data_IF_688354523869
#
_entry.id   IF_688354523869
#
_cell.length_a   1.000
_cell.length_b   1.000
_cell.length_c   1.000
_cell.angle_alpha   90.00
_cell.angle_beta   90.00
_cell.angle_gamma   90.00
#
_symmetry.space_group_name_H-M   'P 1'
#
loop_
_entity.id
_entity.type
_entity.pdbx_description
1 polymer ?
#
# COMPACT_ATOMS: atom_id res chain seq x y z
N UNK A 1 18.88 21.70 -5.10
CA UNK A 1 18.73 21.29 -6.12
C UNK A 1 17.58 20.32 -5.84
N UNK A 2 16.41 20.17 -6.50
CA UNK A 2 15.16 19.57 -5.99
C UNK A 2 15.34 18.29 -6.92
N UNK A 3 15.56 16.94 -6.38
CA UNK A 3 15.51 15.99 -7.84
C UNK A 3 14.47 16.23 -8.62
N UNK A 4 14.79 16.53 -9.69
CA UNK A 4 13.75 16.15 -11.38
C UNK A 4 13.28 15.13 -10.98
N UNK A 5 11.79 14.66 -10.67
CA UNK A 5 11.05 13.11 -10.60
C UNK A 5 11.42 12.90 -11.71
N UNK A 6 12.32 11.77 -12.36
CA UNK A 6 12.48 10.97 -13.25
C UNK A 6 11.49 10.42 -13.90
N UNK A 7 10.81 10.52 -15.04
CA UNK A 7 9.57 9.76 -15.27
C UNK A 7 9.95 8.58 -15.72
N UNK A 8 8.67 7.22 -14.48
CA UNK A 8 9.08 6.01 -14.54
C UNK A 8 8.41 5.36 -15.22
N UNK A 9 7.13 6.08 -15.94
CA UNK A 9 6.91 5.15 -16.99
C UNK A 9 7.58 6.00 -18.37
N UNK A 10 7.64 4.46 -18.62
CA UNK A 10 8.34 3.83 -20.51
C UNK A 10 8.16 4.59 -20.86
N UNK A 11 8.60 5.24 -22.26
CA UNK A 11 7.83 5.86 -23.67
C UNK A 11 6.90 4.32 -23.92
N UNK A 12 7.96 3.31 -23.99
CA UNK A 12 7.16 1.78 -24.48
C UNK A 12 5.86 1.34 -23.90
N UNK A 13 5.51 1.82 -22.24
CA UNK A 13 4.20 1.74 -22.01
C UNK A 13 3.21 2.91 -22.05
N UNK A 14 3.64 4.03 -22.35
CA UNK A 14 2.98 5.30 -23.24
C UNK A 14 2.62 5.19 -24.09
N UNK A 15 3.41 4.45 -25.43
CA UNK A 15 2.61 3.97 -26.83
C UNK A 15 2.06 2.81 -27.04
N UNK A 16 2.32 1.56 -25.97
CA UNK A 16 1.24 0.67 -25.86
C UNK A 16 -0.36 1.12 -25.46
N UNK A 17 -0.27 1.88 -24.57
CA UNK A 17 -1.47 1.92 -24.11
C UNK A 17 -2.01 2.79 -25.39
N UNK A 18 -1.70 3.88 -25.89
CA UNK A 18 -2.12 4.56 -27.19
C UNK A 18 -2.48 3.73 -28.64
N UNK A 19 -1.58 2.84 -28.48
CA UNK A 19 -1.50 1.99 -29.95
C UNK A 19 -2.96 1.10 -29.28
N UNK A 20 -3.12 0.11 -27.89
CA UNK A 20 -4.52 -0.38 -27.89
C UNK A 20 -5.89 0.52 -27.59
N UNK A 21 -5.25 2.09 -27.21
CA UNK A 21 -6.71 2.77 -27.19
C UNK A 21 -6.97 3.41 -28.67
N UNK A 22 -6.15 3.27 -29.80
CA UNK A 22 -6.23 3.29 -31.49
C UNK A 22 -6.73 2.11 -32.01
N UNK A 23 -6.83 1.06 -31.28
CA UNK A 23 -7.35 0.01 -32.09
C UNK A 23 -8.59 -0.62 -31.36
N UNK A 24 -8.31 -0.17 -29.68
CA UNK A 24 -9.80 -0.71 -29.24
C UNK A 24 -11.44 -0.12 -29.48
N UNK A 25 -11.92 -0.61 -29.42
CA UNK A 25 -13.93 -0.26 -29.67
C UNK A 25 -14.36 0.79 -28.44
N UNK A 26 -12.97 1.58 -27.70
CA UNK A 26 -13.54 2.46 -26.76
C UNK A 26 -12.70 4.01 -27.45
N UNK A 27 -13.81 4.79 -27.41
CA UNK A 27 -13.17 6.00 -27.22
C UNK A 27 -12.90 6.84 -25.85
N UNK A 28 -11.53 7.23 -25.98
CA UNK A 28 -11.04 7.96 -25.30
C UNK A 28 -11.31 9.53 -24.23
N UNK A 29 -12.58 9.76 -25.43
CA UNK A 29 -13.12 10.97 -25.14
C UNK A 29 -14.79 10.74 -24.40
N UNK A 30 -15.09 9.24 -24.97
CA UNK A 30 -16.55 8.78 -24.18
C UNK A 30 -17.22 9.75 -24.76
N UNK A 31 -18.44 9.98 -24.10
CA UNK A 31 -19.66 10.48 -24.22
C UNK A 31 -19.37 12.12 -24.57
N UNK A 32 -17.77 12.82 -24.21
CA UNK A 32 -18.17 14.12 -24.44
C UNK A 32 -17.22 14.27 -25.64
N UNK A 33 -17.44 15.75 -26.75
CA UNK A 33 -16.27 15.59 -27.20
C UNK A 33 -15.09 16.16 -27.31
N UNK A 34 -13.82 15.95 -27.60
CA UNK A 34 -13.04 16.11 -27.70
C UNK A 34 -12.56 17.35 -26.79
N UNK A 35 -12.71 18.65 -27.15
CA UNK A 35 -12.51 20.03 -26.64
C UNK A 35 -13.22 19.58 -25.05
N UNK A 36 -14.11 19.17 -25.01
CA UNK A 36 -14.94 19.11 -23.34
C UNK A 36 -14.51 18.50 -22.62
N UNK A 37 -13.65 17.10 -23.06
CA UNK A 37 -13.02 15.81 -22.20
C UNK A 37 -11.86 17.06 -21.85
N UNK A 38 -10.81 17.31 -22.70
CA UNK A 38 -9.71 17.66 -22.75
C UNK A 38 -9.89 19.28 -21.97
N UNK A 39 -10.68 20.14 -21.54
CA UNK A 39 -11.03 21.12 -21.24
C UNK A 39 -11.03 20.58 -19.27
N UNK A 40 -11.35 19.62 -19.25
CA UNK A 40 -11.40 18.76 -17.92
C UNK A 40 -9.83 18.76 -16.96
N UNK A 41 -9.23 18.50 -17.98
CA UNK A 41 -7.54 18.13 -17.64
C UNK A 41 -6.83 19.47 -17.91
N UNK A 42 -7.11 19.97 -18.96
CA UNK A 42 -5.95 21.00 -19.59
C UNK A 42 -6.91 22.70 -19.79
N UNK A 43 -6.33 24.02 -19.06
CA UNK A 43 -6.68 25.25 -19.95
C UNK A 43 -6.52 25.50 -20.85
N UNK A 44 -7.56 25.06 -22.11
CA UNK A 44 -7.30 25.43 -23.62
C UNK A 44 -7.36 26.36 -24.25
N UNK A 45 -7.52 27.58 -23.22
CA UNK A 45 -7.46 28.88 -23.49
C UNK A 45 -6.55 29.53 -23.65
N UNK A 46 -5.47 28.98 -23.03
CA UNK A 46 -4.03 29.27 -22.40
C UNK A 46 -3.12 28.37 -23.46
N UNK A 47 -3.61 27.33 -23.61
CA UNK A 47 -2.71 26.37 -24.75
C UNK A 47 -3.22 27.32 -26.03
N UNK A 48 -1.57 27.64 -26.92
CA UNK A 48 -1.65 28.27 -28.06
C UNK A 48 -2.26 27.26 -28.76
N UNK A 49 -2.93 27.52 -30.00
CA UNK A 49 -3.41 26.58 -31.13
C UNK A 49 -1.94 26.39 -32.18
N UNK A 50 -2.12 25.20 -33.19
CA UNK A 50 -1.39 24.80 -34.28
C UNK A 50 -2.04 25.04 -35.67
N UNK A 51 -3.04 25.74 -36.02
CA UNK A 51 -3.47 26.46 -36.67
C UNK A 51 -3.31 28.20 -36.82
N UNK A 52 -2.68 28.45 -36.98
CA UNK A 52 -2.20 29.93 -37.55
C UNK A 52 -3.68 30.81 -37.26
N UNK A 53 -4.59 30.48 -37.92
CA UNK A 53 -6.39 30.77 -37.72
C UNK A 53 -6.59 31.39 -36.99
N UNK A 54 -6.43 30.55 -35.53
CA UNK A 54 -6.71 30.36 -33.98
C UNK A 54 -5.98 30.87 -32.95
N UNK A 55 -6.22 31.38 -31.83
CA UNK A 55 -5.28 31.98 -31.03
C UNK A 55 -4.97 30.78 -29.48
N UNK A 56 -6.25 30.04 -29.65
CA UNK A 56 -6.55 28.88 -28.72
C UNK A 56 -6.66 27.90 -29.07
N UNK A 57 -5.84 26.49 -27.92
CA UNK A 57 -6.26 25.06 -28.86
C UNK A 57 -7.51 24.60 -28.46
N UNK A 58 -8.43 25.26 -27.65
CA UNK A 58 -9.90 25.61 -27.33
C UNK A 58 -10.72 25.67 -29.35
N UNK A 59 -10.25 27.04 -29.54
CA UNK A 59 -10.85 27.57 -31.03
C UNK A 59 -10.35 26.37 -32.20
N UNK A 60 -8.66 26.14 -32.36
CA UNK A 60 -8.36 25.06 -33.23
C UNK A 60 -9.39 23.70 -33.21
N UNK A 61 -8.92 23.08 -32.28
CA UNK A 61 -9.36 21.86 -31.84
C UNK A 61 -11.34 21.40 -32.21
N UNK A 62 -11.98 22.52 -31.74
CA UNK A 62 -13.05 22.39 -31.70
C UNK A 62 -13.54 23.11 -33.67
N UNK A 63 -12.79 23.62 -34.25
CA UNK A 63 -12.81 23.60 -35.49
C UNK A 63 -12.78 22.71 -36.43
N UNK A 64 -11.93 21.78 -35.75
CA UNK A 64 -11.49 20.15 -36.45
C UNK A 64 -12.29 19.30 -36.38
N UNK A 65 -12.03 19.12 -34.67
CA UNK A 65 -12.88 18.25 -34.79
C UNK A 65 -14.39 17.86 -34.77
N UNK A 66 -14.90 19.10 -34.22
CA UNK A 66 -16.75 19.16 -34.37
C UNK A 66 -17.01 19.35 -35.24
N UNK A 67 -16.37 20.76 -36.01
CA UNK A 67 -17.36 21.37 -37.14
C UNK A 67 -16.69 20.79 -38.63
N UNK A 68 -15.86 20.55 -38.50
CA UNK A 68 -14.93 19.72 -39.75
C UNK A 68 -14.81 18.32 -39.82
N UNK A 69 -14.32 17.52 -38.87
CA UNK A 69 -14.37 16.30 -38.71
C UNK A 69 -13.16 15.46 -39.41
N UNK A 70 -12.04 16.97 -39.64
CA UNK A 70 -10.76 16.38 -40.58
C UNK A 70 -9.51 16.22 -39.89
N UNK A 71 -9.42 15.93 -38.89
CA UNK A 71 -8.75 15.30 -37.53
C UNK A 71 -8.87 13.68 -37.36
N UNK A 72 -7.64 13.07 -37.15
CA UNK A 72 -8.17 11.51 -36.92
C UNK A 72 -8.07 11.54 -35.53
N UNK A 73 -8.98 10.51 -35.12
CA UNK A 73 -9.50 10.19 -33.66
C UNK A 73 -8.48 10.38 -32.51
N UNK A 74 -7.48 9.92 -33.11
CA UNK A 74 -6.26 9.37 -32.03
C UNK A 74 -5.12 10.37 -32.05
N UNK A 75 -5.16 11.93 -33.19
CA UNK A 75 -4.65 12.85 -33.05
C UNK A 75 -3.49 13.87 -31.64
N UNK A 76 -4.77 13.59 -30.72
CA UNK A 76 -3.92 14.28 -29.40
C UNK A 76 -3.28 13.40 -28.68
N UNK A 77 -2.78 11.76 -29.31
CA UNK A 77 -1.51 11.35 -28.43
C UNK A 77 -0.47 11.35 -28.73
N UNK A 78 -0.23 12.28 -30.18
CA UNK A 78 1.08 13.02 -30.69
C UNK A 78 0.99 14.49 -30.44
N UNK A 79 -0.05 15.38 -29.73
CA UNK A 79 0.43 16.46 -29.69
C UNK A 79 0.95 16.92 -28.70
N UNK A 80 1.65 17.63 -28.57
CA UNK A 80 3.18 18.21 -27.78
C UNK A 80 2.39 18.79 -26.63
N UNK A 81 1.34 19.78 -26.95
CA UNK A 81 0.66 20.63 -26.20
C UNK A 81 0.42 19.76 -24.72
N UNK A 82 -0.31 18.73 -24.99
CA UNK A 82 -0.74 17.98 -24.22
C UNK A 82 0.14 17.39 -23.40
N UNK A 83 1.32 16.73 -23.93
CA UNK A 83 2.30 16.13 -23.42
C UNK A 83 2.25 15.07 -22.76
N UNK A 84 1.42 14.17 -23.32
CA UNK A 84 0.93 12.56 -22.98
C UNK A 84 2.11 11.56 -23.41
N UNK A 85 3.03 11.96 -24.37
CA UNK A 85 4.21 10.81 -24.92
C UNK A 85 5.58 11.56 -23.95
N UNK A 86 5.79 12.88 -23.59
CA UNK A 86 7.09 13.35 -23.29
C UNK A 86 6.63 14.23 -22.14
N UNK A 87 5.88 14.34 -21.08
CA UNK A 87 5.18 15.24 -19.90
C UNK A 87 5.93 13.82 -18.88
N UNK A 88 4.99 14.70 -17.65
CA UNK A 88 5.34 14.09 -16.73
C UNK A 88 4.20 12.37 -16.75
N UNK A 89 4.46 11.82 -15.16
CA UNK A 89 3.68 10.72 -15.46
C UNK A 89 1.97 11.23 -14.38
N UNK A 90 2.16 11.71 -14.09
CA UNK A 90 0.97 12.26 -13.65
C UNK A 90 0.05 13.15 -14.60
N UNK A 91 0.66 13.85 -15.80
CA UNK A 91 -0.20 14.57 -16.85
C UNK A 91 -0.55 12.73 -17.26
N UNK A 92 -0.21 11.69 -17.80
CA UNK A 92 -0.27 11.07 -18.31
C UNK A 92 -1.32 9.95 -17.75
N UNK A 93 -0.93 9.73 -16.55
CA UNK A 93 -1.73 8.85 -15.39
C UNK A 93 -3.15 10.00 -15.31
N UNK A 94 -3.80 10.99 -14.75
CA UNK A 94 -4.52 11.61 -15.21
C UNK A 94 -5.49 11.69 -16.25
N UNK A 95 -4.68 11.56 -17.53
CA UNK A 95 -5.41 11.46 -18.72
C UNK A 95 -6.26 9.80 -18.75
N UNK A 96 -5.82 9.30 -18.69
CA UNK A 96 -6.17 7.59 -18.17
C UNK A 96 -7.18 7.53 -17.51
N UNK A 97 -7.14 8.36 -16.33
CA UNK A 97 -8.28 8.17 -15.44
C UNK A 97 -9.12 9.08 -15.69
N UNK A 98 -8.94 9.88 -16.31
CA UNK A 98 -10.27 10.66 -17.04
C UNK A 98 -11.10 10.05 -18.24
N UNK A 99 -10.31 9.15 -18.87
CA UNK A 99 -11.14 7.95 -19.99
C UNK A 99 -12.05 7.74 -19.66
N UNK A 100 -11.92 7.02 -18.33
CA UNK A 100 -12.95 6.26 -17.44
C UNK A 100 -13.99 6.65 -16.54
N UNK A 101 -13.62 7.97 -16.23
CA UNK A 101 -14.48 8.55 -15.15
C UNK A 101 -16.16 9.08 -15.72
N UNK A 102 -16.68 8.84 -14.68
CA UNK A 102 -17.99 8.79 -14.89
C UNK A 102 -19.00 9.52 -15.69
N UNK A 103 -18.17 10.44 -15.62
CA UNK A 103 -18.73 11.93 -16.57
C UNK A 103 -18.44 11.57 -17.47
N UNK A 104 -17.27 11.07 -18.26
CA UNK A 104 -16.70 10.65 -19.30
C UNK A 104 -17.56 9.28 -19.76
N UNK A 105 -17.33 8.40 -19.45
CA UNK A 105 -17.91 6.93 -19.76
C UNK A 105 -19.40 6.68 -18.64
N UNK A 106 -20.01 5.93 -18.72
CA UNK A 106 -21.20 6.39 -18.03
C UNK A 106 -21.32 4.44 -17.74
N UNK A 107 -20.77 4.13 -18.95
CA UNK A 107 -20.71 2.66 -18.45
C UNK A 107 -19.56 1.67 -17.63
N UNK A 108 -20.09 1.36 -16.45
CA UNK A 108 -19.26 0.85 -15.36
C UNK A 108 -18.07 -0.91 -16.05
N UNK A 109 -19.00 -1.39 -17.06
CA UNK A 109 -18.48 -2.56 -17.20
C UNK A 109 -16.92 -1.78 -18.51
N UNK A 110 -17.63 -0.72 -19.31
CA UNK A 110 -16.54 -0.64 -20.45
C UNK A 110 -15.62 0.28 -19.88
N UNK A 111 -15.62 1.15 -18.48
CA UNK A 111 -14.73 1.82 -17.47
C UNK A 111 -13.95 0.60 -17.17
N UNK A 112 -14.41 -0.46 -16.57
CA UNK A 112 -13.44 -1.63 -15.71
C UNK A 112 -12.44 -2.51 -16.77
N UNK A 113 -13.52 -2.19 -17.91
CA UNK A 113 -12.28 -3.21 -18.96
C UNK A 113 -11.27 -2.52 -19.68
N UNK A 114 -11.42 -1.10 -19.70
CA UNK A 114 -10.43 0.38 -19.94
C UNK A 114 -9.28 -0.11 -18.75
N UNK A 115 -9.97 0.16 -17.51
CA UNK A 115 -8.80 -0.09 -16.26
C UNK A 115 -8.13 -1.24 -16.59
N UNK A 116 -8.89 -2.98 -16.48
CA UNK A 116 -7.68 -3.53 -16.72
C UNK A 116 -6.84 -4.06 -17.71
N UNK A 117 -7.08 -3.23 -19.02
CA UNK A 117 -6.10 -3.10 -20.38
C UNK A 117 -5.03 -2.40 -20.48
N UNK A 118 -5.43 -0.86 -19.17
CA UNK A 118 -4.12 0.37 -18.76
C UNK A 118 -3.07 -0.38 -17.84
N UNK A 119 -3.53 -1.53 -16.45
CA UNK A 119 -3.02 -2.10 -15.44
C UNK A 119 -2.19 -3.22 -15.81
N UNK A 120 -2.57 -3.67 -17.29
CA UNK A 120 -1.81 -4.98 -17.52
C UNK A 120 -0.43 -3.83 -17.76
N UNK A 121 -0.34 -2.80 -18.72
CA UNK A 121 0.99 -2.61 -19.23
C UNK A 121 1.20 -1.52 -17.81
N UNK A 122 0.50 -0.87 -17.50
CA UNK A 122 1.11 0.16 -16.26
C UNK A 122 1.96 -0.24 -15.59
N UNK A 123 1.43 -1.76 -14.57
CA UNK A 123 1.85 -2.29 -13.57
C UNK A 123 3.40 -2.36 -13.53
N UNK A 124 3.85 -3.21 -14.86
CA UNK A 124 4.89 -2.95 -15.11
C UNK A 124 6.45 -1.79 -14.89
N UNK A 125 5.71 -0.70 -14.89
CA UNK A 125 6.23 0.66 -14.77
C UNK A 125 5.82 0.97 -13.25
N UNK A 126 5.18 0.13 -12.27
CA UNK A 126 4.85 0.50 -10.79
C UNK A 126 4.19 1.74 -10.70
N UNK A 127 2.29 1.64 -11.74
CA UNK A 127 1.59 1.92 -11.21
C UNK A 127 0.14 1.19 -11.67
N UNK A 128 -0.75 1.89 -11.20
CA UNK A 128 -1.93 1.08 -11.58
C UNK A 128 -3.14 2.35 -11.27
N UNK A 129 -4.24 2.18 -12.44
CA UNK A 129 -5.68 2.50 -11.92
C UNK A 129 -6.44 1.79 -10.73
N UNK A 130 -6.87 2.43 -9.59
CA UNK A 130 -8.02 2.06 -8.23
C UNK A 130 -8.66 2.54 -8.79
N UNK A 131 -9.91 2.26 -7.89
CA UNK A 131 -10.91 2.78 -7.33
C UNK A 131 -10.63 3.54 -6.15
N UNK A 132 -10.53 4.66 -6.61
CA UNK A 132 -10.56 5.86 -5.27
C UNK A 132 -11.70 6.03 -4.48
N UNK A 133 -12.55 6.57 -5.43
CA UNK A 133 -14.39 6.83 -4.67
C UNK A 133 -15.50 5.86 -5.32
N UNK A 134 -16.38 6.16 -5.39
CA UNK A 134 -18.10 5.62 -5.33
C UNK A 134 -18.81 6.86 -5.25
N UNK A 135 -19.76 7.02 -6.52
CA UNK A 135 -21.36 7.76 -6.02
C UNK A 135 -22.43 6.79 -6.69
N UNK A 136 -22.95 6.13 -5.83
CA UNK A 136 -23.97 4.97 -6.38
C UNK A 136 -23.39 3.69 -6.92
N UNK A 137 -23.71 3.41 -8.06
CA UNK A 137 -23.19 2.66 -9.11
C UNK A 137 -21.85 3.20 -10.35
N UNK A 138 -21.74 4.16 -9.91
CA UNK A 138 -20.55 5.28 -10.48
C UNK A 138 -19.25 4.67 -9.72
N UNK A 139 -18.42 4.20 -10.40
CA UNK A 139 -17.03 4.23 -9.49
C UNK A 139 -16.09 5.21 -10.40
N UNK A 140 -15.49 6.21 -9.28
CA UNK A 140 -13.99 6.78 -9.68
C UNK A 140 -13.03 6.38 -9.65
N UNK A 141 -12.18 6.30 -10.29
CA UNK A 141 -10.73 5.72 -10.34
C UNK A 141 -9.87 6.89 -10.46
N UNK A 142 -8.71 6.17 -9.74
CA UNK A 142 -7.74 7.15 -9.76
C UNK A 142 -6.38 6.30 -9.85
N UNK A 143 -5.43 6.75 -9.39
CA UNK A 143 -4.17 6.39 -10.24
C UNK A 143 -3.00 6.45 -8.56
N UNK A 144 -2.50 5.11 -8.48
CA UNK A 144 -1.34 5.15 -7.16
C UNK A 144 0.12 4.25 -8.31
N UNK A 145 1.15 4.88 -7.47
CA UNK A 145 2.03 3.78 -7.41
C UNK A 145 2.17 2.71 -6.62
N UNK A 146 2.36 1.59 -7.57
CA UNK A 146 2.84 0.32 -6.98
C UNK A 146 3.95 0.69 -6.86
N UNK A 147 4.00 0.58 -5.15
CA UNK A 147 5.57 0.46 -4.46
C UNK A 147 5.96 -0.89 -4.69
N UNK A 148 6.95 -1.08 -5.49
CA UNK A 148 7.31 -2.71 -5.01
C UNK A 148 7.48 -3.41 -3.70
N UNK A 149 6.53 -3.32 -2.95
CA UNK A 149 6.48 -3.41 -1.35
C UNK A 149 5.20 -4.30 -1.78
N UNK A 150 5.12 -5.52 -1.29
CA UNK A 150 4.03 -6.25 -0.72
C UNK A 150 3.47 -5.25 0.81
N UNK A 151 3.01 -4.35 0.44
CA UNK A 151 1.97 -3.39 1.69
C UNK A 151 1.21 -4.99 1.47
N UNK A 152 1.11 -6.16 2.03
CA UNK A 152 0.06 -6.87 1.83
C UNK A 152 -1.45 -5.71 2.07
N UNK A 153 -2.45 -6.06 1.27
CA UNK A 153 -3.19 -5.21 0.70
C UNK A 153 -4.08 -5.05 2.80
N UNK A 154 -4.29 -5.75 3.12
CA UNK A 154 -4.22 -6.48 4.20
C UNK A 154 -3.14 -7.13 5.12
N UNK A 155 -2.77 -6.47 6.44
CA UNK A 155 -1.92 -6.95 7.17
C UNK A 155 -2.42 -8.23 7.37
N UNK A 156 -1.42 -9.40 7.73
CA UNK A 156 -1.33 -10.58 7.62
C UNK A 156 -1.68 -10.70 9.17
N UNK A 157 -1.71 -10.04 10.30
CA UNK A 157 -1.49 -9.95 11.38
C UNK A 157 -3.05 -9.17 11.60
N UNK A 158 -4.31 -8.66 10.90
CA UNK A 158 -5.31 -8.27 10.68
C UNK A 158 -6.23 -9.94 10.38
N UNK A 159 -5.51 -11.19 10.61
CA UNK A 159 -6.39 -12.47 10.43
C UNK A 159 -6.35 -13.07 11.66
N UNK A 160 -5.29 -12.70 12.72
CA UNK A 160 -5.61 -13.20 13.89
C UNK A 160 -6.05 -12.39 14.77
N UNK A 161 -7.79 -12.90 15.27
CA UNK A 161 -8.66 -12.91 16.34
C UNK A 161 -7.79 -11.74 17.60
N UNK A 162 -7.03 -12.52 18.19
CA UNK A 162 -6.92 -11.68 19.55
C UNK A 162 -6.07 -10.99 19.60
N UNK A 163 -5.18 -10.61 18.31
CA UNK A 163 -4.54 -9.22 18.17
C UNK A 163 -5.95 -8.11 17.38
N UNK A 164 -6.27 -8.57 16.89
CA UNK A 164 -7.63 -7.98 16.00
C UNK A 164 -8.81 -7.70 17.11
N UNK A 165 -9.43 -8.33 17.74
CA UNK A 165 -10.31 -7.84 18.82
C UNK A 165 -9.75 -6.97 19.46
N UNK A 166 -8.41 -7.23 20.09
CA UNK A 166 -8.05 -6.09 21.48
C UNK A 166 -7.49 -4.68 21.02
N UNK A 167 -8.58 -3.73 21.15
CA UNK A 167 -8.79 -2.13 21.04
C UNK A 167 -6.96 -1.68 21.30
N UNK A 168 -6.29 -1.88 22.03
CA UNK A 168 -5.23 -1.43 22.45
C UNK A 168 -3.75 -1.89 21.22
N UNK A 169 -3.83 -2.98 20.56
CA UNK A 169 -3.33 -3.67 19.78
C UNK A 169 -3.65 -3.63 18.41
N UNK A 170 -4.98 -3.41 18.05
CA UNK A 170 -5.57 -2.24 16.96
C UNK A 170 -5.40 -1.39 16.58
N UNK A 171 -5.24 -0.31 17.89
CA UNK A 171 -4.64 1.32 18.24
C UNK A 171 -2.97 1.11 17.07
N UNK A 172 -2.22 -0.22 17.92
CA UNK A 172 -0.84 0.04 17.36
C UNK A 172 -0.78 0.23 16.00
N UNK A 173 -1.61 -0.94 15.50
CA UNK A 173 -1.46 -1.62 14.03
C UNK A 173 -2.13 -0.30 13.08
N UNK A 174 -2.86 0.32 13.65
CA UNK A 174 -3.09 1.19 12.55
C UNK A 174 -2.57 2.55 12.52
N UNK A 175 -1.60 2.96 13.84
CA UNK A 175 -0.48 3.91 13.85
C UNK A 175 0.95 3.11 12.54
N UNK A 176 1.16 2.36 12.96
CA UNK A 176 2.28 1.31 12.01
C UNK A 176 1.60 1.83 10.48
N UNK A 177 0.67 1.39 10.21
CA UNK A 177 0.41 1.60 8.70
C UNK A 177 0.38 2.78 8.44
N UNK A 178 -0.31 3.89 9.33
CA UNK A 178 -0.05 5.51 8.92
C UNK A 178 0.95 5.63 8.60
N UNK A 179 1.71 5.41 9.27
CA UNK A 179 3.18 5.81 9.67
C UNK A 179 4.83 5.25 9.20
N UNK A 180 4.05 4.10 8.55
CA UNK A 180 4.97 3.16 7.46
C UNK A 180 5.67 3.90 7.08
N UNK A 181 5.38 4.64 5.66
CA UNK A 181 5.92 5.58 4.51
C UNK A 181 6.15 7.01 5.19
N UNK A 182 5.38 7.45 5.77
CA UNK A 182 5.36 9.29 6.09
C UNK A 182 5.98 9.88 7.36
N UNK A 183 6.10 8.64 8.60
CA UNK A 183 6.83 9.17 9.67
C UNK A 183 7.68 7.39 9.92
N UNK A 184 8.79 7.30 9.31
CA UNK A 184 9.34 5.87 9.42
C UNK A 184 9.69 5.35 11.05
N UNK A 185 10.09 6.60 11.63
CA UNK A 185 10.48 6.68 13.27
C UNK A 185 9.43 6.48 13.67
N UNK A 186 8.53 7.07 14.02
CA UNK A 186 7.24 6.87 14.65
C UNK A 186 6.68 5.30 14.55
N UNK A 187 6.43 4.91 13.24
CA UNK A 187 6.09 3.54 12.77
C UNK A 187 7.10 2.67 13.52
N UNK A 188 8.31 2.88 13.73
CA UNK A 188 9.25 1.59 14.28
C UNK A 188 9.25 1.67 15.72
N UNK A 189 8.48 2.78 16.19
CA UNK A 189 8.67 3.06 17.38
C UNK A 189 7.33 2.09 18.24
N UNK A 190 5.71 2.52 17.22
CA UNK A 190 4.73 1.27 17.25
C UNK A 190 5.38 0.39 17.34
N UNK A 191 6.06 -0.15 16.85
CA UNK A 191 6.32 -1.46 16.32
C UNK A 191 6.86 -2.52 17.67
N UNK A 192 7.55 -1.71 18.58
CA UNK A 192 8.23 -2.07 19.82
C UNK A 192 6.79 -1.91 20.84
N UNK A 193 5.86 -1.25 20.73
CA UNK A 193 4.91 -0.74 21.34
C UNK A 193 4.01 -2.06 21.23
N UNK A 194 3.52 -2.57 19.74
CA UNK A 194 2.56 -3.19 19.75
C UNK A 194 3.49 -4.73 20.48
N UNK A 195 4.73 -5.01 20.71
CA UNK A 195 5.09 -6.28 21.04
C UNK A 195 4.64 -6.17 22.45
N UNK A 196 5.29 -5.36 22.73
CA UNK A 196 5.20 -5.35 24.32
C UNK A 196 3.73 -5.01 25.44
N UNK A 197 2.83 -4.55 24.35
CA UNK A 197 1.43 -4.57 24.70
C UNK A 197 1.35 -5.84 24.56
N UNK A 198 1.02 -6.57 23.76
CA UNK A 198 1.01 -7.63 23.67
C UNK A 198 1.30 -9.30 24.20
N UNK A 199 2.65 -8.85 24.45
CA UNK A 199 3.38 -9.68 25.67
C UNK A 199 2.73 -9.12 27.19
N UNK A 200 2.60 -8.23 27.21
CA UNK A 200 1.93 -7.64 28.90
C UNK A 200 0.36 -8.31 28.61
N UNK A 201 -0.23 -8.32 27.79
CA UNK A 201 -1.97 -9.06 27.82
C UNK A 201 -1.78 -10.18 27.60
N UNK A 202 -0.64 -10.98 27.13
CA UNK A 202 -0.59 -12.63 27.25
C UNK A 202 -0.14 -12.58 28.42
N UNK A 203 0.63 -12.56 28.97
CA UNK A 203 0.61 -12.46 30.26
C UNK A 203 -0.42 -12.33 32.30
N UNK A 204 -0.82 -10.96 31.35
CA UNK A 204 -2.05 -10.60 32.27
C UNK A 204 -2.91 -12.14 32.06
N UNK A 205 -3.23 -12.46 30.74
CA UNK A 205 -4.53 -13.29 30.42
C UNK A 205 -3.84 -14.68 31.10
N UNK A 206 -2.58 -15.02 31.19
CA UNK A 206 -2.29 -16.38 32.19
C UNK A 206 -1.95 -16.07 33.30
N UNK A 207 -2.34 -15.00 33.90
CA UNK A 207 -1.86 -14.60 35.35
C UNK A 207 -0.58 -14.94 36.18
N UNK A 208 0.33 -14.10 35.13
CA UNK A 208 1.64 -14.12 35.20
C UNK A 208 2.36 -12.83 35.96
N UNK A 209 2.86 -12.26 36.95
CA UNK A 209 3.28 -11.13 37.08
C UNK A 209 4.56 -10.63 36.52
N UNK A 210 4.36 -9.65 36.28
CA UNK A 210 5.80 -9.22 35.71
C UNK A 210 5.93 -7.48 35.81
N UNK A 211 7.38 -6.89 35.98
CA UNK A 211 7.70 -5.40 36.10
C UNK A 211 7.28 -4.85 35.12
N UNK A 212 6.79 -3.14 35.83
CA UNK A 212 6.77 -2.11 34.96
C UNK A 212 7.70 -1.77 34.44
N UNK A 213 9.03 -1.71 34.73
CA UNK A 213 10.78 -1.91 34.11
C UNK A 213 11.03 -2.53 33.43
N UNK A 214 10.23 -4.06 32.94
CA UNK A 214 10.49 -4.84 32.13
C UNK A 214 10.19 -4.77 30.17
N UNK A 215 11.71 -4.45 30.10
CA UNK A 215 11.71 -4.19 28.51
C UNK A 215 11.00 -5.10 27.58
N UNK A 216 10.84 -5.17 26.46
CA UNK A 216 10.67 -5.45 25.49
C UNK A 216 11.41 -7.50 25.10
N UNK A 217 12.63 -7.20 25.40
CA UNK A 217 13.36 -8.95 25.49
C UNK A 217 13.00 -9.83 26.46
N UNK A 218 12.64 -8.94 27.84
CA UNK A 218 12.18 -9.46 29.37
C UNK A 218 10.86 -10.01 29.42
N UNK A 219 9.84 -9.08 28.45
CA UNK A 219 8.35 -9.85 28.24
C UNK A 219 8.23 -10.83 27.41
N UNK A 220 8.91 -11.15 26.32
CA UNK A 220 8.82 -11.76 25.21
C UNK A 220 9.39 -12.97 25.84
N UNK A 221 10.56 -13.23 26.69
CA UNK A 221 11.27 -14.37 27.30
C UNK A 221 10.39 -14.75 28.35
N UNK A 222 9.69 -14.30 29.21
CA UNK A 222 8.61 -14.14 30.17
C UNK A 222 7.61 -15.13 29.10
N UNK A 223 7.15 -14.45 28.41
CA UNK A 223 5.45 -15.07 27.04
C UNK A 223 5.88 -16.38 26.45
N UNK A 224 7.30 -15.93 25.86
CA UNK A 224 7.72 -17.73 25.55
C UNK A 224 7.71 -18.70 26.71
N UNK A 225 7.83 -18.31 27.81
CA UNK A 225 8.21 -19.21 28.76
C UNK A 225 6.65 -19.73 29.26
N UNK A 226 6.18 -19.19 29.88
CA UNK A 226 4.34 -18.53 29.88
C UNK A 226 2.88 -19.39 28.81
N UNK A 227 3.80 -19.43 27.32
CA UNK A 227 3.36 -20.18 26.65
C UNK A 227 3.71 -21.68 25.86
N UNK A 228 4.55 -21.66 27.12
CA UNK A 228 5.00 -23.02 27.05
C UNK A 228 5.44 -23.21 25.86
N UNK A 229 6.18 -22.36 24.95
CA UNK A 229 6.62 -22.12 23.80
C UNK A 229 8.14 -22.84 23.76
N UNK A 230 8.42 -24.19 24.19
CA UNK A 230 9.52 -25.26 24.22
C UNK A 230 9.95 -26.18 22.71
N UNK A 231 10.43 -25.91 22.22
CA UNK A 231 10.64 -25.92 20.90
C UNK A 231 11.15 -27.40 21.28
N UNK A 232 10.95 -28.14 22.08
CA UNK A 232 10.75 -30.10 22.22
C UNK A 232 9.66 -29.96 21.96
N UNK A 233 8.29 -30.16 21.33
CA UNK A 233 7.39 -30.39 20.85
C UNK A 233 6.72 -30.91 19.73
N UNK A 234 7.96 -31.24 19.27
CA UNK A 234 7.88 -32.81 17.49
C UNK A 234 8.11 -33.89 18.36
N UNK A 235 6.90 -34.08 18.40
CA UNK A 235 6.80 -35.68 18.65
C UNK A 235 7.72 -36.68 17.29
N UNK A 236 8.60 -37.24 18.07
CA UNK A 236 9.18 -38.09 16.93
C UNK A 236 10.22 -37.65 16.26
N UNK A 237 10.58 -36.63 15.92
CA UNK A 237 11.96 -35.83 15.30
C UNK A 237 12.91 -35.02 16.18
N UNK A 238 14.09 -35.48 16.58
CA UNK A 238 14.74 -34.68 17.42
C UNK A 238 15.45 -33.70 16.66
N UNK A 239 16.14 -34.37 14.94
CA UNK A 239 16.32 -32.59 14.33
C UNK A 239 14.64 -32.15 13.87
N UNK A 240 13.83 -32.42 13.84
CA UNK A 240 12.93 -31.27 14.01
C UNK A 240 12.88 -30.45 15.43
N UNK A 241 12.76 -30.93 16.55
CA UNK A 241 12.97 -30.09 17.71
C UNK A 241 14.19 -29.38 17.96
N UNK A 242 15.39 -29.87 16.96
CA UNK A 242 16.31 -28.89 16.88
C UNK A 242 16.85 -27.74 15.96
N UNK A 243 15.56 -27.60 14.85
CA UNK A 243 15.24 -27.08 13.61
C UNK A 243 14.09 -26.31 14.47
N UNK A 244 13.48 -26.08 15.00
CA UNK A 244 12.71 -25.25 15.97
C UNK A 244 12.92 -24.38 17.17
N UNK A 245 14.59 -25.06 17.90
CA UNK A 245 14.94 -24.31 18.88
C UNK A 245 15.68 -23.11 18.29
N UNK A 246 16.15 -23.40 17.14
CA UNK A 246 17.10 -22.49 16.10
C UNK A 246 16.13 -21.66 15.62
N UNK A 247 14.98 -21.61 15.32
CA UNK A 247 13.96 -20.51 14.91
C UNK A 247 13.70 -19.71 16.14
N UNK A 248 13.14 -20.20 17.53
CA UNK A 248 13.03 -19.67 18.50
C UNK A 248 13.99 -18.70 18.84
N UNK A 249 15.22 -19.24 18.76
CA UNK A 249 16.12 -18.32 18.96
C UNK A 249 16.41 -17.14 18.06
N UNK A 250 16.17 -17.01 17.15
CA UNK A 250 16.01 -16.12 15.82
C UNK A 250 14.79 -15.35 16.17
N UNK A 251 13.42 -15.92 16.55
CA UNK A 251 12.85 -15.00 17.15
C UNK A 251 13.05 -13.84 18.08
N UNK A 252 13.95 -14.22 19.08
CA UNK A 252 14.86 -13.52 20.65
C UNK A 252 15.68 -12.79 19.78
N UNK A 253 16.00 -12.90 18.68
CA UNK A 253 16.96 -11.82 18.15
C UNK A 253 16.54 -10.99 17.72
N UNK A 254 15.13 -11.37 16.90
CA UNK A 254 14.54 -10.39 16.21
C UNK A 254 13.57 -9.37 17.06
N UNK A 255 13.10 -9.85 18.91
CA UNK A 255 12.81 -9.12 19.58
C UNK A 255 13.78 -8.04 20.00
N UNK A 256 14.83 -8.64 20.20
CA UNK A 256 15.73 -7.71 20.29
C UNK A 256 16.47 -6.62 19.89
N UNK A 257 16.57 -7.09 18.58
CA UNK A 257 17.06 -6.00 17.35
C UNK A 257 15.43 -5.06 17.05
N UNK A 258 14.55 -5.29 17.58
CA UNK A 258 13.05 -4.56 17.43
C UNK A 258 13.49 -2.87 18.62
N UNK A 259 13.88 -3.75 19.72
CA UNK A 259 13.34 -2.59 20.81
C UNK A 259 15.11 -1.91 20.51
N UNK A 260 15.87 -2.23 20.02
CA UNK A 260 17.37 -1.70 19.57
C UNK A 260 17.29 -0.33 18.70
N UNK A 261 16.17 -1.28 17.48
CA UNK A 261 16.31 -0.70 16.50
C UNK A 261 15.34 1.29 16.77
N UNK A 262 14.60 0.61 17.75
CA UNK A 262 13.50 1.68 18.32
C UNK A 262 14.31 2.98 19.31
N UNK A 263 15.44 2.40 19.70
CA UNK A 263 16.49 3.51 20.69
C UNK A 263 17.54 3.65 19.75
N UNK A 264 17.92 3.35 18.50
CA UNK A 264 18.74 4.27 18.03
C UNK A 264 18.28 4.91 16.49
N UNK A 265 17.39 4.33 16.02
CA UNK A 265 16.66 4.84 14.84
C UNK A 265 15.00 5.60 14.89
N UNK A 266 14.42 4.94 15.97
CA UNK A 266 13.14 5.32 15.84
C UNK A 266 12.64 6.95 17.03
N UNK A 267 11.43 7.23 17.33
CA UNK A 267 11.19 8.29 18.27
C UNK A 267 11.70 8.18 19.37
N UNK A 268 12.67 7.82 20.18
CA UNK A 268 13.09 7.63 21.39
C UNK A 268 13.72 8.65 21.89
N UNK A 269 12.60 9.38 22.53
CA UNK A 269 13.45 10.70 23.45
C UNK A 269 13.71 11.65 22.97
N UNK A 270 13.02 12.67 22.20
CA UNK A 270 13.30 14.36 22.03
C UNK A 270 14.79 14.32 21.13
N UNK A 271 15.35 13.51 20.35
CA UNK A 271 16.40 14.31 19.65
C UNK A 271 16.25 14.81 18.73
N UNK A 272 17.40 16.02 19.08
CA UNK A 272 17.61 16.92 18.52
C UNK A 272 18.07 17.11 17.42
N UNK A 273 18.42 15.87 16.42
CA UNK A 273 18.33 15.63 14.84
C UNK A 273 17.25 14.77 14.76
N UNK A 274 17.08 15.07 13.64
CA UNK A 274 15.66 14.12 12.70
C UNK A 274 16.26 13.02 12.41
N UNK A 275 14.87 12.14 12.38
CA UNK A 275 15.87 10.15 12.78
C UNK A 275 16.53 10.25 11.67
N UNK A 276 17.44 9.12 10.91
CA UNK A 276 18.04 8.69 9.66
C UNK A 276 16.85 7.34 9.69
N UNK A 277 15.75 7.26 9.78
CA UNK A 277 15.06 6.16 9.71
C UNK A 277 14.50 6.09 8.06
N UNK A 278 14.48 4.99 7.53
CA UNK A 278 13.60 5.42 5.81
C UNK A 278 13.03 4.51 5.98
N UNK A 279 11.44 4.78 5.85
CA UNK A 279 10.67 3.73 4.90
C UNK A 279 11.04 2.02 4.69
N UNK A 280 12.10 1.80 4.23
CA UNK A 280 12.98 0.34 4.40
C UNK A 280 13.31 -0.30 5.44
N UNK A 281 13.32 0.83 6.58
CA UNK A 281 14.55 0.25 7.24
C UNK A 281 12.58 0.21 8.44
N UNK A 282 11.67 0.74 8.66
CA UNK A 282 10.62 0.98 9.19
C UNK A 282 10.19 -0.62 8.93
N UNK A 283 9.90 -1.20 7.26
CA UNK A 283 9.55 -2.23 7.13
C UNK A 283 10.24 -3.38 7.71
N UNK A 284 11.65 -3.22 7.53
CA UNK A 284 12.27 -4.56 7.94
C UNK A 284 11.97 -4.65 9.49
N UNK A 285 11.83 -3.72 10.05
CA UNK A 285 11.10 -3.62 11.75
C UNK A 285 9.59 -4.04 12.13
N UNK A 286 9.13 -3.54 11.08
CA UNK A 286 7.60 -3.94 10.83
C UNK A 286 7.62 -5.66 10.30
N UNK A 287 8.28 -6.05 9.53
CA UNK A 287 7.92 -7.32 9.38
C UNK A 287 8.46 -8.60 10.22
N UNK A 288 9.80 -7.81 10.91
CA UNK A 288 10.24 -8.69 12.07
C UNK A 288 9.05 -8.69 13.27
N UNK A 289 8.68 -7.55 13.84
CA UNK A 289 7.49 -7.88 14.29
C UNK A 289 6.36 -8.42 14.33
N UNK A 290 5.93 -8.33 12.64
CA UNK A 290 4.87 -9.30 12.30
C UNK A 290 4.87 -10.68 12.70
N UNK A 291 6.28 -11.27 12.19
CA UNK A 291 6.50 -12.63 12.77
C UNK A 291 6.82 -12.70 13.82
N UNK A 292 6.97 -12.21 15.13
CA UNK A 292 6.78 -12.66 16.64
C UNK A 292 5.29 -12.13 16.73
N UNK A 293 4.92 -11.52 16.72
CA UNK A 293 3.43 -10.77 17.24
C UNK A 293 2.36 -12.08 16.64
N UNK A 294 2.53 -12.36 15.01
CA UNK A 294 1.48 -13.53 14.57
C UNK A 294 1.66 -14.93 15.56
N UNK A 295 3.05 -15.06 16.09
CA UNK A 295 3.49 -16.37 16.40
C UNK A 295 2.68 -16.72 17.96
N UNK A 296 3.77 -15.14 18.81
CA UNK A 296 2.52 -15.28 19.80
C UNK A 296 1.03 -15.87 19.81
N UNK A 297 0.64 -14.90 18.67
CA UNK A 297 -0.86 -14.91 19.19
C UNK A 297 -1.45 -16.44 18.70
N UNK A 298 -1.12 -17.00 17.21
CA UNK A 298 -1.63 -18.06 17.08
C UNK A 298 -0.94 -19.42 18.37
N UNK A 299 0.06 -19.03 19.26
CA UNK A 299 0.45 -20.07 20.16
C UNK A 299 -0.50 -19.51 21.66
N UNK A 300 -0.64 -18.41 21.67
CA UNK A 300 -1.96 -18.26 22.55
C UNK A 300 -3.10 -18.47 22.38
N UNK A 301 -3.76 -18.50 21.12
CA UNK A 301 -5.11 -18.68 20.95
C UNK A 301 -5.16 -20.56 20.86
N UNK A 302 -4.00 -21.31 20.56
CA UNK A 302 -3.99 -22.62 21.13
C UNK A 302 -4.39 -23.10 22.21
N UNK A 303 -3.46 -22.39 23.14
CA UNK A 303 -3.21 -22.51 24.48
C UNK A 303 -4.47 -21.95 25.45
N UNK A 304 -4.63 -21.50 24.99
CA UNK A 304 -6.17 -21.04 25.31
C UNK A 304 -7.67 -21.72 24.95
N UNK A 305 -7.14 -22.20 23.68
CA UNK A 305 -8.78 -23.21 23.53
C UNK A 305 -8.29 -24.48 24.45
N UNK A 306 -7.21 -25.12 24.11
CA UNK A 306 -6.81 -26.18 24.92
C UNK A 306 -7.35 -26.39 26.41
N UNK A 307 -6.69 -25.49 27.48
CA UNK A 307 -7.36 -25.27 28.44
C UNK A 307 -8.66 -25.02 28.79
N UNK A 308 -9.52 -23.84 28.04
CA UNK A 308 -10.59 -23.96 28.00
C UNK A 308 -11.27 -25.55 27.93
N UNK A 309 -10.80 -25.98 26.69
CA UNK A 309 -11.19 -27.89 26.69
C UNK A 309 -11.20 -28.31 27.56
N UNK A 310 -10.03 -28.21 28.30
CA UNK A 310 -9.94 -29.12 29.75
C UNK A 310 -10.95 -29.10 30.89
N UNK A 311 -10.91 -27.35 31.24
CA UNK A 311 -11.72 -27.06 32.04
C UNK A 311 -13.71 -27.49 31.76
N UNK A 312 -13.48 -27.54 30.60
CA UNK A 312 -15.32 -27.78 30.10
C UNK A 312 -15.63 -29.40 29.84
N UNK A 313 -14.47 -30.43 30.09
CA UNK A 313 -14.45 -32.08 30.28
C UNK A 313 -14.34 -32.42 31.80
N UNK A 314 -14.49 -31.62 32.71
CA UNK A 314 -14.71 -32.16 34.34
C UNK A 314 -15.93 -31.79 34.51
N UNK A 315 -17.09 -31.82 33.85
CA UNK A 315 -18.42 -31.65 34.65
C UNK A 315 -19.34 -32.70 33.45
#
# INVERSE_FOLDING_TARGET
MTPTNRARISRQTRSNVFDWLSLSEYDWSGRLQHPQFLARLYDLEELPSRDHRYRTASGDIYQHMVNNWDWEDDWVFNDDRFQLRNGSDETFLNFLAETVHPIVRDDPDAAAAMVAAYNDTLRRDGYELIETDRFGDRIIYGWRQISAYYAPTELTLAKTPDLTENSVLRRHLDLINRDLSSDPAAAISSCKNLLESQCKIVLTDLDIEFSERDELPALFASTASALAINADAVDGSKRGSDALRKAMRALSTLVQSVAEARNSIGDGHGSVNESPATPRHARLVFNSTVAVAQFIADTWHETSHEQKAALGSSF
#
